data_IF_821104989806
#
_entry.id   IF_821104989806
#
_cell.length_a   1.000
_cell.length_b   1.000
_cell.length_c   1.000
_cell.angle_alpha   90.00
_cell.angle_beta   90.00
_cell.angle_gamma   90.00
#
_symmetry.space_group_name_H-M   'P 1'
#
loop_
_entity.id
_entity.type
_entity.pdbx_description
1 polymer ?
#
# COMPACT_ATOMS: atom_id res chain seq x y z
N UNK A 1 -36.85 9.16 -8.08
CA UNK A 1 -36.60 8.45 -7.08
C UNK A 1 -35.21 9.15 -6.25
N UNK A 2 -35.17 9.63 -5.43
CA UNK A 2 -34.22 10.45 -4.51
C UNK A 2 -33.44 9.10 -3.59
N UNK A 3 -32.33 9.10 -4.04
CA UNK A 3 -31.57 7.79 -2.83
C UNK A 3 -31.78 8.32 -1.53
N UNK A 4 -31.56 7.67 -0.84
CA UNK A 4 -31.77 8.27 0.81
C UNK A 4 -30.65 7.96 1.65
N UNK A 5 -30.37 8.62 2.34
CA UNK A 5 -29.20 8.57 3.70
C UNK A 5 -28.14 9.96 3.57
N UNK A 6 -27.82 11.13 4.24
CA UNK A 6 -27.26 11.59 5.17
C UNK A 6 -27.53 12.26 5.90
N UNK A 7 -27.51 12.04 6.84
CA UNK A 7 -27.91 12.52 8.45
C UNK A 7 -26.42 12.93 9.35
N UNK A 8 -26.24 14.44 9.58
CA UNK A 8 -25.62 14.64 9.87
C UNK A 8 -25.30 16.05 10.06
N UNK A 9 -25.75 16.77 11.79
CA UNK A 9 -24.79 18.04 11.57
C UNK A 9 -23.15 17.29 12.18
N UNK A 10 -22.56 17.51 11.22
CA UNK A 10 -20.99 17.19 11.01
C UNK A 10 -20.75 17.21 9.79
N UNK A 11 -19.64 17.55 9.66
CA UNK A 11 -18.43 17.10 8.77
C UNK A 11 -18.74 16.09 7.31
N UNK A 12 -19.28 16.47 6.03
CA UNK A 12 -19.50 15.21 5.10
C UNK A 12 -17.83 14.56 4.92
N UNK A 13 -17.51 13.25 5.88
CA UNK A 13 -16.95 12.48 4.59
C UNK A 13 -16.97 11.60 3.88
N UNK A 14 -16.47 11.65 2.29
CA UNK A 14 -16.36 11.38 1.68
C UNK A 14 -16.98 11.45 0.29
N UNK A 15 -16.77 12.88 -0.50
CA UNK A 15 -16.89 12.82 -1.78
C UNK A 15 -16.09 12.37 -2.48
N UNK A 16 -16.10 11.10 -3.18
CA UNK A 16 -15.98 11.09 -4.88
C UNK A 16 -17.27 12.08 -5.25
N UNK A 17 -17.26 12.47 -6.88
CA UNK A 17 -17.57 13.27 -7.30
C UNK A 17 -19.16 12.98 -7.66
N UNK A 18 -20.01 13.43 -6.83
CA UNK A 18 -21.15 12.98 -6.44
C UNK A 18 -22.27 13.74 -5.71
N UNK A 19 -23.61 13.55 -5.50
CA UNK A 19 -24.71 14.78 -5.21
C UNK A 19 -25.02 14.80 -3.58
N UNK A 20 -24.63 15.79 -3.48
CA UNK A 20 -25.16 16.11 -1.48
C UNK A 20 -26.78 16.45 -1.54
N UNK A 21 -27.20 16.16 -0.42
CA UNK A 21 -28.48 16.62 0.02
C UNK A 21 -28.34 17.36 1.41
N UNK A 22 -28.88 18.31 1.70
CA UNK A 22 -28.76 19.24 3.17
C UNK A 22 -30.03 19.13 3.59
N UNK A 23 -30.58 18.49 4.66
CA UNK A 23 -31.61 18.54 5.32
C UNK A 23 -31.59 19.86 6.46
N UNK A 24 -32.79 20.29 5.75
CA UNK A 24 -33.30 21.32 6.80
C UNK A 24 -34.12 21.52 8.26
N UNK A 25 -34.93 20.37 8.22
CA UNK A 25 -35.70 20.04 9.58
C UNK A 25 -36.05 18.55 9.11
N UNK A 26 -36.21 18.27 10.52
CA UNK A 26 -37.01 16.84 10.49
C UNK A 26 -38.61 17.28 10.19
N UNK A 27 -39.49 18.21 9.98
CA UNK A 27 -40.52 18.35 10.14
C UNK A 27 -41.01 17.84 8.79
N UNK A 28 -42.29 17.11 8.59
CA UNK A 28 -42.90 17.26 7.28
C UNK A 28 -43.17 18.34 6.83
N UNK A 29 -43.61 18.32 5.37
CA UNK A 29 -44.00 19.24 4.68
C UNK A 29 -45.35 19.66 4.88
N UNK A 30 -46.19 19.00 5.57
CA UNK A 30 -47.89 18.92 5.89
C UNK A 30 -47.86 20.01 7.45
N UNK A 31 -46.83 20.21 7.78
CA UNK A 31 -46.44 21.15 9.15
C UNK A 31 -45.80 22.50 8.86
N UNK A 32 -45.01 22.88 7.67
CA UNK A 32 -44.45 24.05 6.82
C UNK A 32 -45.67 24.74 6.10
N UNK A 33 -45.27 26.41 6.35
CA UNK A 33 -45.80 27.37 5.88
C UNK A 33 -45.28 27.33 5.00
N UNK A 34 -43.56 27.56 4.75
CA UNK A 34 -43.03 28.03 4.16
C UNK A 34 -41.54 27.13 4.23
N UNK A 35 -40.49 27.31 3.06
CA UNK A 35 -39.17 26.79 3.61
C UNK A 35 -38.48 28.01 2.61
N UNK A 36 -37.10 28.38 3.10
CA UNK A 36 -36.28 29.11 2.41
C UNK A 36 -34.79 28.95 2.63
N UNK A 37 -34.32 28.73 1.43
CA UNK A 37 -32.79 28.47 1.66
C UNK A 37 -31.95 29.67 1.00
N UNK A 38 -31.25 30.58 1.65
CA UNK A 38 -29.85 31.34 2.16
C UNK A 38 -28.99 31.06 1.37
N UNK A 39 -27.78 30.92 0.09
CA UNK A 39 -26.69 30.71 -0.35
C UNK A 39 -26.21 31.05 -0.36
N UNK A 40 -25.05 31.69 0.40
CA UNK A 40 -24.00 32.47 -0.15
C UNK A 40 -22.51 31.61 -0.17
N UNK A 41 -21.99 32.28 -1.63
CA UNK A 41 -20.70 31.29 -2.07
C UNK A 41 -19.44 32.23 -2.08
N UNK A 42 -18.93 32.46 -1.83
CA UNK A 42 -17.96 33.77 -1.81
C UNK A 42 -18.27 35.17 -1.92
N UNK A 43 -19.07 35.69 -1.18
CA UNK A 43 -20.00 36.76 -0.81
C UNK A 43 -21.04 36.84 -1.80
N UNK A 44 -21.44 35.81 -2.69
CA UNK A 44 -22.32 35.93 -3.43
C UNK A 44 -23.94 35.70 -3.55
N UNK A 45 -24.46 35.84 -2.81
CA UNK A 45 -25.87 35.63 -2.11
C UNK A 45 -26.91 35.05 -3.09
N UNK A 46 -27.67 33.84 -3.31
CA UNK A 46 -28.96 33.90 -4.14
C UNK A 46 -30.01 33.27 -2.97
N UNK A 47 -31.18 33.10 -3.09
CA UNK A 47 -32.12 32.48 -2.72
C UNK A 47 -32.95 31.57 -2.97
N UNK A 48 -33.30 30.49 -2.75
CA UNK A 48 -34.22 29.22 -3.29
C UNK A 48 -35.27 29.33 -2.28
N UNK A 49 -36.39 29.64 -2.62
CA UNK A 49 -37.96 29.24 -1.71
C UNK A 49 -39.25 29.00 -2.12
N UNK A 50 -39.76 28.16 -1.26
CA UNK A 50 -41.67 27.45 -1.63
C UNK A 50 -42.17 27.82 -0.62
N UNK A 51 -43.33 27.89 -0.52
CA UNK A 51 -44.77 27.69 0.05
C UNK A 51 -45.89 27.03 -1.01
N UNK A 52 -47.20 26.86 -0.19
CA UNK A 52 -48.22 26.32 -0.67
C UNK A 52 -48.73 27.07 -1.76
N UNK A 53 -48.51 28.29 -1.55
CA UNK A 53 -49.52 29.18 -2.64
C UNK A 53 -48.51 29.94 -3.44
N UNK A 54 -47.55 29.91 -3.23
CA UNK A 54 -46.76 30.75 -4.42
C UNK A 54 -45.89 29.40 -5.10
N UNK A 55 -45.05 29.92 -6.61
CA UNK A 55 -44.56 29.31 -7.13
C UNK A 55 -43.21 28.83 -6.86
N UNK A 56 -42.48 28.05 -6.54
CA UNK A 56 -40.87 27.97 -6.23
C UNK A 56 -40.07 29.06 -7.23
N UNK A 57 -39.68 29.65 -5.52
CA UNK A 57 -38.76 30.93 -6.22
C UNK A 57 -37.46 30.02 -6.37
N UNK A 58 -36.59 30.63 -7.15
CA UNK A 58 -34.99 30.32 -7.37
C UNK A 58 -34.28 31.49 -8.23
N UNK A 59 -33.39 32.08 -7.41
CA UNK A 59 -32.43 33.14 -8.01
C UNK A 59 -31.00 32.33 -8.08
N UNK A 60 -30.85 31.16 -7.83
CA UNK A 60 -29.69 30.86 -7.84
C UNK A 60 -29.47 30.25 -9.68
N UNK A 61 -30.43 29.81 -10.31
CA UNK A 61 -30.71 29.17 -11.34
C UNK A 61 -29.35 28.19 -11.96
N UNK A 62 -29.15 27.48 -10.81
CA UNK A 62 -27.48 26.92 -10.93
C UNK A 62 -27.72 25.34 -10.92
N UNK A 63 -28.83 24.81 -11.02
CA UNK A 63 -29.58 23.52 -11.01
C UNK A 63 -29.01 22.56 -9.83
N UNK A 64 -29.15 23.36 -8.80
CA UNK A 64 -30.04 23.10 -7.38
C UNK A 64 -31.54 22.48 -7.19
N UNK A 65 -31.91 22.21 -6.56
CA UNK A 65 -33.00 21.44 -6.93
C UNK A 65 -33.97 21.23 -5.12
N UNK A 66 -34.80 21.80 -4.67
CA UNK A 66 -35.45 21.70 -3.94
C UNK A 66 -35.94 20.38 -3.24
N UNK A 67 -35.89 19.08 -2.96
CA UNK A 67 -36.43 17.96 -2.67
C UNK A 67 -37.20 17.84 -1.54
N UNK A 68 -38.40 16.92 -1.83
CA UNK A 68 -39.41 16.59 -0.71
C UNK A 68 -39.74 18.23 -0.16
N UNK A 69 -39.92 19.72 -1.26
CA UNK A 69 -40.42 21.02 -0.92
C UNK A 69 -39.61 21.47 0.38
N UNK A 70 -38.47 21.25 0.92
CA UNK A 70 -37.42 21.21 2.11
C UNK A 70 -36.26 21.24 1.87
N UNK A 71 -36.21 20.37 1.43
CA UNK A 71 -34.45 20.13 1.93
C UNK A 71 -33.64 20.55 0.41
N UNK A 72 -32.42 20.82 0.35
CA UNK A 72 -32.30 21.19 -0.94
C UNK A 72 -30.72 20.35 -1.64
N UNK A 73 -30.84 20.02 -2.68
CA UNK A 73 -29.94 19.01 -3.51
C UNK A 73 -28.93 19.64 -3.81
N UNK A 74 -27.79 19.42 -4.00
CA UNK A 74 -26.73 19.56 -4.64
C UNK A 74 -26.11 18.38 -5.93
N UNK A 75 -26.75 18.08 -7.25
CA UNK A 75 -26.76 17.06 -7.85
C UNK A 75 -25.17 17.35 -8.10
N UNK A 76 -24.67 18.17 -8.78
CA UNK A 76 -23.16 17.91 -9.34
C UNK A 76 -22.34 18.82 -8.54
N UNK A 77 -22.13 18.44 -7.32
CA UNK A 77 -21.34 18.70 -6.09
C UNK A 77 -19.79 19.28 -6.67
N UNK A 78 -19.64 20.54 -6.86
CA UNK A 78 -18.00 20.32 -6.93
C UNK A 78 -17.52 21.87 -6.02
N UNK A 79 -16.04 22.53 -6.31
CA UNK A 79 -15.73 23.28 -5.50
C UNK A 79 -16.33 24.93 -5.40
N UNK A 80 -17.04 25.10 -6.37
CA UNK A 80 -17.84 25.99 -6.44
C UNK A 80 -19.18 26.16 -5.63
N UNK A 81 -19.51 25.03 -4.78
CA UNK A 81 -20.70 24.85 -4.38
C UNK A 81 -20.20 25.29 -2.93
N UNK A 82 -18.96 25.18 -2.56
CA UNK A 82 -18.37 25.17 -0.70
C UNK A 82 -19.45 26.69 -0.76
N UNK A 83 -19.48 26.92 0.67
CA UNK A 83 -20.15 28.13 1.06
C UNK A 83 -21.22 27.61 2.02
N UNK A 84 -21.69 29.17 2.62
CA UNK A 84 -22.59 28.76 3.25
C UNK A 84 -23.63 28.96 3.25
N UNK A 85 -24.68 27.67 3.73
CA UNK A 85 -26.38 27.42 3.29
C UNK A 85 -27.22 27.85 4.54
N UNK A 86 -27.78 28.80 4.43
CA UNK A 86 -28.86 28.53 5.84
C UNK A 86 -30.17 28.83 5.24
N UNK A 87 -31.00 27.69 5.71
CA UNK A 87 -32.29 26.58 5.46
C UNK A 87 -33.05 28.13 6.48
N UNK A 88 -34.74 28.28 6.87
CA UNK A 88 -35.54 28.72 7.11
C UNK A 88 -36.34 27.99 6.98
N UNK A 89 -37.06 27.34 8.13
CA UNK A 89 -38.32 26.52 7.56
C UNK A 89 -39.33 27.55 8.52
N UNK A 90 -40.50 27.89 8.73
CA UNK A 90 -41.56 28.26 9.21
C UNK A 90 -42.58 27.22 9.32
N UNK A 91 -43.25 27.30 10.44
CA UNK A 91 -44.82 26.17 10.62
C UNK A 91 -45.68 26.87 11.42
N UNK A 92 -46.74 26.48 11.69
CA UNK A 92 -47.79 26.78 12.76
C UNK A 92 -47.88 27.37 13.91
N UNK A 93 -46.91 26.50 14.52
CA UNK A 93 -46.29 26.79 16.05
C UNK A 93 -44.88 27.27 16.01
N UNK A 94 -44.39 27.94 14.78
CA UNK A 94 -42.72 28.70 15.11
C UNK A 94 -41.86 28.62 13.79
N UNK A 95 -40.64 28.70 13.98
CA UNK A 95 -39.73 28.64 13.09
C UNK A 95 -38.71 28.01 13.49
N UNK A 96 -37.93 27.25 12.64
CA UNK A 96 -36.50 26.52 12.70
C UNK A 96 -35.33 27.16 11.62
N UNK A 97 -34.04 27.64 12.03
CA UNK A 97 -33.42 27.89 11.31
C UNK A 97 -32.30 27.07 11.43
N UNK A 98 -31.46 26.51 10.10
CA UNK A 98 -30.13 25.47 10.43
C UNK A 98 -29.15 26.55 8.87
N UNK A 99 -28.22 26.58 9.53
CA UNK A 99 -26.63 27.24 9.39
C UNK A 99 -25.73 25.99 9.15
N UNK A 100 -25.82 25.92 7.61
CA UNK A 100 -25.08 24.81 7.37
C UNK A 100 -23.49 25.00 6.43
N UNK A 101 -22.27 25.15 6.96
CA UNK A 101 -20.51 25.09 5.60
C UNK A 101 -21.10 23.86 5.31
N UNK A 102 -20.49 24.25 3.83
CA UNK A 102 -20.64 23.32 2.76
C UNK A 102 -19.13 23.58 2.78
N UNK A 103 -17.97 22.24 2.49
CA UNK A 103 -16.88 22.49 2.28
C UNK A 103 -16.79 20.97 0.99
N UNK A 104 -15.85 21.09 0.19
CA UNK A 104 -15.03 20.08 -0.88
C UNK A 104 -14.46 19.48 -0.10
N UNK A 105 -14.36 17.95 -0.37
CA UNK A 105 -13.21 17.48 0.12
C UNK A 105 -12.19 16.72 -1.36
N UNK A 106 -11.13 17.16 -1.61
CA UNK A 106 -10.19 16.14 -2.53
C UNK A 106 -10.50 15.06 -2.50
N UNK A 107 -10.77 13.96 -3.00
CA UNK A 107 -10.33 12.61 -2.95
C UNK A 107 -8.77 12.08 -2.89
N UNK A 108 -8.74 11.81 -1.27
CA UNK A 108 -7.35 11.55 -0.63
C UNK A 108 -7.30 10.17 -1.12
N UNK A 109 -5.92 10.19 -2.05
CA UNK A 109 -5.45 9.24 -2.49
C UNK A 109 -3.79 9.21 -2.07
N UNK A 110 -3.71 7.50 -0.62
CA UNK A 110 -2.79 7.32 -0.17
C UNK A 110 -2.68 5.81 -0.62
N UNK A 111 -1.34 5.84 -0.64
CA UNK A 111 -0.41 4.80 -1.56
C UNK A 111 0.59 4.26 -0.37
N UNK A 112 1.27 3.08 -0.81
CA UNK A 112 2.29 2.73 -0.38
C UNK A 112 3.09 1.92 -1.81
N UNK A 113 4.55 1.92 -1.56
CA UNK A 113 4.95 1.34 -2.28
C UNK A 113 6.64 1.14 -2.31
N UNK A 114 7.05 0.23 -2.56
CA UNK A 114 8.63 0.03 -2.29
C UNK A 114 9.15 0.66 -3.07
N UNK A 115 10.55 1.24 -2.74
CA UNK A 115 11.31 1.76 -3.56
C UNK A 115 12.57 1.00 -4.81
N UNK A 116 12.77 1.33 -5.79
CA UNK A 116 13.03 -0.18 -6.63
C UNK A 116 14.40 -0.44 -6.57
N UNK A 117 15.25 0.13 -5.45
CA UNK A 117 16.01 -0.24 -4.94
C UNK A 117 16.02 -1.18 -4.03
N UNK A 118 14.79 -1.17 -3.45
CA UNK A 118 14.30 -1.96 -1.91
C UNK A 118 14.79 -1.72 -0.71
N UNK A 119 15.47 -0.59 -0.68
CA UNK A 119 16.25 0.17 0.12
C UNK A 119 15.28 0.93 1.11
N UNK A 120 14.22 1.20 0.78
CA UNK A 120 13.36 2.62 1.02
C UNK A 120 11.77 1.57 0.77
N UNK A 121 11.12 2.19 2.27
CA UNK A 121 9.50 2.00 1.87
C UNK A 121 8.96 3.39 1.50
N UNK A 122 7.95 3.49 0.70
CA UNK A 122 7.72 5.33 0.10
C UNK A 122 6.09 5.20 0.62
N UNK A 123 5.62 6.05 1.18
CA UNK A 123 3.86 6.09 1.42
C UNK A 123 3.64 7.58 1.03
N UNK A 124 2.52 7.67 -0.13
CA UNK A 124 2.36 8.98 -0.47
C UNK A 124 1.03 9.09 -0.24
N UNK A 125 0.53 11.03 0.15
CA UNK A 125 -0.45 10.84 0.50
C UNK A 125 -0.98 12.27 -0.53
N UNK A 126 -1.98 12.10 -1.47
CA UNK A 126 -1.88 12.83 -2.48
C UNK A 126 -3.65 13.89 -2.44
N UNK A 127 -3.51 14.95 -2.50
CA UNK A 127 -4.83 15.37 -2.31
C UNK A 127 -5.30 16.07 -0.81
N UNK A 128 -4.34 15.59 -0.09
CA UNK A 128 -4.66 15.97 1.37
C UNK A 128 -4.51 17.03 1.54
N UNK A 129 -5.36 18.07 3.11
CA UNK A 129 -5.20 19.10 3.56
C UNK A 129 -3.85 19.61 3.89
N UNK A 130 -4.28 21.05 4.24
CA UNK A 130 -2.65 20.81 5.18
C UNK A 130 -3.08 20.66 6.99
N UNK A 131 -2.45 20.19 7.53
CA UNK A 131 -2.08 19.80 9.51
C UNK A 131 -2.71 18.56 9.37
N UNK A 132 -2.38 17.29 7.76
CA UNK A 132 -1.90 16.29 8.11
C UNK A 132 -0.36 15.79 8.39
N UNK A 133 -1.06 14.80 9.34
CA UNK A 133 0.57 14.07 9.46
C UNK A 133 0.79 12.53 8.79
N UNK A 134 2.04 12.62 8.43
CA UNK A 134 2.46 10.84 7.94
C UNK A 134 3.42 10.35 8.76
N UNK A 135 3.21 8.92 9.32
CA UNK A 135 4.12 8.83 9.89
C UNK A 135 4.20 6.86 9.49
N UNK A 136 5.17 6.26 9.90
CA UNK A 136 5.24 4.74 9.71
C UNK A 136 5.39 4.11 11.11
N UNK A 137 4.60 3.62 11.33
CA UNK A 137 4.27 2.02 12.59
C UNK A 137 5.63 1.34 12.47
N UNK A 138 6.62 1.22 13.10
CA UNK A 138 8.06 0.14 12.71
C UNK A 138 8.17 -0.26 14.10
N UNK A 139 8.83 -1.52 14.25
CA UNK A 139 9.27 -2.03 15.20
C UNK A 139 10.83 -1.85 15.93
N UNK A 140 11.16 -0.97 15.21
CA UNK A 140 12.72 -0.50 15.53
C UNK A 140 13.01 1.43 15.57
N UNK A 141 14.09 1.75 15.49
CA UNK A 141 14.16 3.11 15.45
C UNK A 141 14.58 3.15 14.16
N UNK A 142 13.66 3.90 13.02
CA UNK A 142 14.02 4.38 12.17
C UNK A 142 14.19 5.78 11.73
N UNK A 143 15.28 5.78 10.23
CA UNK A 143 15.57 7.12 9.81
C UNK A 143 14.28 7.14 8.65
N UNK A 144 13.55 8.51 8.80
CA UNK A 144 12.36 9.08 8.01
C UNK A 144 12.81 10.09 7.70
N UNK A 145 12.40 10.41 5.81
CA UNK A 145 12.69 11.29 5.37
C UNK A 145 11.22 11.81 4.87
N UNK A 146 10.82 13.17 5.33
CA UNK A 146 9.37 13.77 4.60
C UNK A 146 10.04 15.02 3.40
N UNK A 147 8.70 14.61 2.87
CA UNK A 147 8.67 16.21 1.48
C UNK A 147 6.93 16.66 1.45
N UNK A 148 7.12 17.71 1.28
CA UNK A 148 5.60 17.66 0.98
C UNK A 148 6.06 19.34 -0.63
N UNK A 149 4.73 19.31 -1.16
CA UNK A 149 4.49 19.97 -2.26
C UNK A 149 3.15 20.22 -2.40
N UNK A 150 2.94 21.74 -2.31
CA UNK A 150 2.19 22.21 -2.73
C UNK A 150 1.48 22.21 -3.88
N UNK A 151 -0.04 21.79 -4.16
CA UNK A 151 -0.96 21.18 -5.56
C UNK A 151 -1.56 22.94 -5.72
N UNK A 152 -1.64 22.95 -6.89
CA UNK A 152 -2.19 24.12 -8.19
C UNK A 152 -4.22 24.17 -7.16
N UNK A 153 -4.55 22.63 -6.95
CA UNK A 153 -5.98 22.74 -6.48
C UNK A 153 -5.83 23.44 -5.15
N UNK A 154 -4.92 23.41 -4.61
CA UNK A 154 -5.03 24.02 -3.06
C UNK A 154 -5.12 22.86 -2.37
N UNK A 155 -4.44 21.58 -2.52
CA UNK A 155 -4.08 20.25 -1.84
C UNK A 155 -2.73 20.11 -1.60
N UNK A 156 -2.22 19.71 -0.62
CA UNK A 156 -0.96 19.06 -0.60
C UNK A 156 -0.96 17.42 -1.18
N UNK A 157 0.22 17.38 -1.20
CA UNK A 157 1.07 16.10 -2.11
C UNK A 157 2.35 15.80 -0.63
N UNK A 158 1.97 14.78 -0.06
CA UNK A 158 2.96 14.59 1.12
C UNK A 158 3.63 12.94 1.20
N UNK A 159 4.77 13.19 0.86
CA UNK A 159 5.58 11.62 0.83
C UNK A 159 6.80 11.51 1.89
N UNK A 160 6.29 10.19 2.38
CA UNK A 160 7.09 9.89 3.54
C UNK A 160 8.29 8.73 3.27
N UNK A 161 9.15 8.82 3.76
CA UNK A 161 10.19 8.06 3.14
C UNK A 161 10.87 7.08 4.31
N UNK A 162 10.85 5.77 4.60
CA UNK A 162 11.61 5.13 5.19
C UNK A 162 12.53 3.80 5.08
N UNK A 163 14.17 4.50 5.32
CA UNK A 163 15.26 3.46 5.06
C UNK A 163 14.98 1.80 6.05
N UNK A 164 14.64 0.71 5.02
CA UNK A 164 15.30 -0.15 5.42
C UNK A 164 16.16 -1.27 5.98
N UNK A 165 16.66 -1.37 7.31
CA UNK A 165 17.50 -2.20 7.58
C UNK A 165 18.49 -3.04 6.97
N UNK A 166 19.41 -3.67 6.46
CA UNK A 166 19.57 -5.10 5.82
C UNK A 166 19.07 -6.15 6.23
N UNK A 167 18.26 -6.49 7.23
CA UNK A 167 17.73 -7.41 8.07
C UNK A 167 16.28 -7.57 7.95
N UNK A 168 15.45 -6.50 7.18
CA UNK A 168 14.05 -6.53 7.96
C UNK A 168 13.51 -6.81 6.12
N UNK A 169 12.68 -8.60 6.50
CA UNK A 169 12.26 -9.22 5.27
C UNK A 169 11.08 -9.83 5.50
N UNK A 170 9.75 -9.56 5.07
CA UNK A 170 8.32 -10.53 5.09
C UNK A 170 7.82 -10.34 6.31
N UNK A 171 7.73 -8.57 6.50
CA UNK A 171 7.57 -8.28 7.57
C UNK A 171 6.39 -7.34 6.89
N UNK A 172 5.39 -7.12 7.94
CA UNK A 172 4.12 -5.91 7.17
C UNK A 172 4.54 -4.39 7.57
N UNK A 173 4.46 -3.33 7.10
CA UNK A 173 4.54 -2.12 6.99
C UNK A 173 3.54 -1.39 7.50
N UNK A 174 3.09 -0.65 8.23
CA UNK A 174 1.86 0.28 8.19
C UNK A 174 2.29 1.78 7.98
N UNK A 175 1.58 2.26 6.74
CA UNK A 175 1.58 3.89 7.50
C UNK A 175 0.25 4.46 7.28
N UNK A 176 0.77 5.24 8.22
CA UNK A 176 -0.47 5.75 9.04
C UNK A 176 -0.45 7.38 8.75
N UNK A 177 -1.80 7.75 8.52
CA UNK A 177 -1.84 8.94 8.19
C UNK A 177 -3.41 9.81 9.13
N UNK A 178 -2.80 10.96 9.86
CA UNK A 178 -3.83 11.35 10.95
C UNK A 178 -4.25 13.14 10.21
N UNK A 179 -5.12 13.20 10.87
CA UNK A 179 -6.06 14.79 10.41
C UNK A 179 -6.65 15.02 11.17
N UNK A 180 -6.40 16.23 12.56
CA UNK A 180 -7.69 16.57 13.18
C UNK A 180 -9.50 16.86 13.21
N UNK A 181 -9.09 16.66 11.82
CA UNK A 181 -10.74 16.49 11.74
C UNK A 181 -11.56 14.77 11.02
N UNK A 182 -10.06 14.43 11.76
CA UNK A 182 -10.99 12.93 11.23
C UNK A 182 -11.29 11.76 12.52
N UNK A 183 -11.96 11.38 12.64
CA UNK A 183 -12.19 10.62 14.01
C UNK A 183 -11.12 9.08 13.71
N UNK A 184 -10.83 8.62 12.35
CA UNK A 184 -10.30 7.53 12.77
C UNK A 184 -8.88 7.78 11.69
N UNK A 185 -8.06 7.09 12.40
CA UNK A 185 -6.43 7.37 11.29
C UNK A 185 -6.93 6.68 10.05
N UNK A 186 -6.27 6.52 9.13
CA UNK A 186 -6.28 5.99 8.04
C UNK A 186 -4.91 4.68 7.85
N UNK A 187 -5.08 3.49 7.42
CA UNK A 187 -3.70 3.15 7.92
C UNK A 187 -3.90 2.22 6.48
N UNK A 188 -2.62 2.81 6.03
CA UNK A 188 -2.38 1.94 4.59
C UNK A 188 -0.99 0.29 4.97
N UNK A 189 -1.13 -0.59 4.25
CA UNK A 189 -0.39 -1.50 4.44
C UNK A 189 0.39 -2.04 3.37
N UNK A 190 2.18 -2.02 3.52
CA UNK A 190 3.04 -2.24 2.74
C UNK A 190 3.56 -3.81 3.55
N UNK A 191 3.68 -4.85 2.42
CA UNK A 191 4.19 -6.29 2.72
C UNK A 191 5.41 -6.12 1.60
N UNK A 192 6.66 -6.20 2.55
CA UNK A 192 7.39 -6.63 2.49
C UNK A 192 7.78 -7.86 1.48
N UNK A 193 8.57 -7.93 0.60
CA UNK A 193 9.00 -9.28 -0.52
C UNK A 193 9.68 -10.37 1.00
N UNK A 194 9.32 -11.44 0.87
CA UNK A 194 10.37 -12.39 2.05
C UNK A 194 11.33 -12.78 0.83
N UNK A 195 12.53 -12.93 2.06
CA UNK A 195 13.81 -13.61 1.35
C UNK A 195 13.41 -15.13 0.62
N UNK A 196 13.18 -15.62 -0.56
CA UNK A 196 13.51 -16.53 -0.75
C UNK A 196 13.89 -17.84 0.13
N UNK A 197 13.47 -18.51 0.81
CA UNK A 197 14.13 -19.91 1.32
C UNK A 197 14.47 -20.54 -0.03
N UNK A 198 15.35 -20.20 -0.51
CA UNK A 198 16.13 -21.91 -1.00
C UNK A 198 16.00 -23.19 -0.20
N UNK A 199 14.61 -23.55 -1.08
CA UNK A 199 14.16 -24.80 -0.02
C UNK A 199 15.19 -25.91 0.32
N UNK A 200 15.54 -26.28 1.06
CA UNK A 200 16.39 -26.84 1.69
C UNK A 200 16.04 -28.55 0.92
N UNK A 201 15.23 -29.03 0.68
CA UNK A 201 14.65 -29.99 -0.33
C UNK A 201 14.84 -30.06 -1.37
N UNK A 202 14.63 -28.80 -2.18
CA UNK A 202 15.01 -28.63 -3.67
C UNK A 202 16.71 -28.98 -3.65
N UNK A 203 17.85 -27.82 -2.80
CA UNK A 203 19.08 -28.36 -3.01
C UNK A 203 19.69 -30.14 -2.71
N UNK A 204 19.09 -30.46 -1.40
CA UNK A 204 18.79 -32.44 -1.36
C UNK A 204 18.77 -32.71 -2.37
N UNK A 205 17.91 -32.36 -3.29
CA UNK A 205 16.81 -33.87 -4.44
C UNK A 205 18.24 -33.18 -5.43
N UNK A 206 18.56 -31.92 -5.62
CA UNK A 206 19.58 -31.41 -6.76
C UNK A 206 21.26 -31.85 -6.90
N UNK A 207 21.50 -32.21 -5.40
CA UNK A 207 22.71 -33.00 -5.32
C UNK A 207 22.49 -34.76 -5.42
N UNK A 208 21.23 -34.74 -4.62
CA UNK A 208 20.96 -36.61 -4.96
C UNK A 208 20.83 -36.55 -6.32
N UNK A 209 19.94 -36.28 -7.60
CA UNK A 209 20.23 -36.31 -9.03
C UNK A 209 21.14 -36.16 -9.39
N UNK A 210 22.49 -35.37 -8.66
CA UNK A 210 23.56 -35.29 -9.60
C UNK A 210 24.37 -36.58 -9.56
N UNK A 211 24.46 -36.80 -7.97
CA UNK A 211 24.87 -38.47 -7.28
C UNK A 211 23.76 -39.61 -8.44
N UNK A 212 22.96 -39.41 -8.29
CA UNK A 212 22.33 -40.44 -9.88
C UNK A 212 22.97 -40.81 -10.75
N UNK A 213 23.13 -39.44 -11.48
CA UNK A 213 23.64 -39.06 -12.92
C UNK A 213 24.97 -39.41 -13.10
N UNK A 214 25.58 -39.41 -11.98
CA UNK A 214 27.33 -39.61 -11.64
C UNK A 214 27.52 -41.46 -11.90
N UNK A 215 26.39 -41.68 -10.48
CA UNK A 215 26.58 -43.46 -10.85
C UNK A 215 26.21 -44.18 -12.36
N UNK A 216 25.15 -43.45 -12.87
CA UNK A 216 24.87 -44.27 -14.20
C UNK A 216 25.91 -44.18 -14.82
N UNK A 217 26.33 -42.87 -15.15
CA UNK A 217 27.26 -42.66 -16.37
C UNK A 217 28.24 -43.75 -15.87
N UNK A 218 28.99 -43.28 -14.85
CA UNK A 218 30.02 -44.89 -14.46
C UNK A 218 30.24 -46.44 -14.48
N UNK A 219 28.47 -46.76 -14.06
CA UNK A 219 28.02 -48.10 -14.77
C UNK A 219 27.92 -48.41 -16.41
N UNK A 220 28.53 -47.50 -17.28
CA UNK A 220 28.18 -47.41 -18.51
C UNK A 220 29.28 -47.19 -19.27
N UNK A 221 30.30 -46.91 -18.50
CA UNK A 221 31.24 -46.63 -19.49
C UNK A 221 33.18 -47.72 -18.67
N UNK A 222 33.30 -47.91 -17.71
CA UNK A 222 34.26 -48.75 -17.01
C UNK A 222 34.09 -50.45 -16.62
N UNK A 223 35.14 -51.20 -16.96
CA UNK A 223 35.24 -52.51 -16.67
C UNK A 223 36.01 -52.61 -15.34
N UNK A 224 35.29 -53.63 -14.49
CA UNK A 224 35.00 -54.09 -12.97
C UNK A 224 36.15 -53.83 -12.03
N UNK A 225 37.62 -53.69 -12.62
CA UNK A 225 38.70 -53.66 -12.10
C UNK A 225 39.47 -52.62 -11.20
N UNK A 226 38.61 -51.12 -11.43
CA UNK A 226 39.29 -49.97 -10.63
C UNK A 226 38.72 -49.47 -9.46
N UNK A 227 38.01 -50.58 -8.58
CA UNK A 227 37.19 -49.84 -7.30
C UNK A 227 38.05 -49.42 -6.09
N UNK A 228 39.48 -49.56 -6.15
CA UNK A 228 40.44 -49.30 -5.00
C UNK A 228 40.46 -48.05 -4.67
N UNK A 229 41.36 -47.23 -5.53
CA UNK A 229 41.53 -45.88 -5.67
C UNK A 229 40.35 -44.96 -5.80
N UNK A 230 39.26 -45.43 -5.94
CA UNK A 230 37.95 -44.13 -6.22
C UNK A 230 37.04 -44.01 -4.42
N UNK A 231 37.39 -44.77 -4.09
CA UNK A 231 36.60 -45.03 -3.06
C UNK A 231 37.05 -44.01 -1.82
N UNK A 232 39.07 -43.86 -2.06
CA UNK A 232 39.26 -42.31 -1.36
C UNK A 232 38.34 -41.61 -1.52
N UNK A 233 38.60 -41.44 -2.70
CA UNK A 233 38.10 -39.76 -3.66
C UNK A 233 36.72 -39.66 -3.12
N UNK A 234 35.94 -40.49 -3.59
CA UNK A 234 34.66 -40.67 -3.13
C UNK A 234 34.27 -40.14 -1.83
N UNK A 235 34.56 -40.75 -0.80
CA UNK A 235 35.23 -40.31 0.58
C UNK A 235 35.20 -39.10 1.33
N UNK A 236 36.54 -38.34 0.40
CA UNK A 236 36.94 -37.40 0.37
C UNK A 236 35.61 -35.98 0.23
N UNK A 237 35.16 -36.35 -0.92
CA UNK A 237 34.25 -35.74 -1.74
C UNK A 237 32.95 -35.23 -0.88
N UNK A 238 32.64 -37.10 -0.49
CA UNK A 238 31.70 -36.99 0.51
C UNK A 238 32.07 -35.98 1.75
N UNK A 239 33.54 -36.26 2.57
CA UNK A 239 33.07 -35.36 3.85
C UNK A 239 33.22 -33.88 3.23
N UNK A 240 33.95 -33.66 2.58
CA UNK A 240 33.83 -32.14 1.86
C UNK A 240 32.43 -31.50 1.59
N UNK A 241 31.28 -32.24 1.01
CA UNK A 241 29.66 -31.95 1.08
C UNK A 241 29.58 -31.70 2.09
N UNK A 242 29.74 -33.08 2.73
CA UNK A 242 29.02 -32.65 4.60
C UNK A 242 29.32 -31.51 5.18
N UNK A 243 30.65 -31.45 4.85
CA UNK A 243 31.42 -29.79 5.60
C UNK A 243 30.69 -28.62 5.04
N UNK A 244 30.44 -28.57 4.04
CA UNK A 244 29.88 -27.32 2.83
C UNK A 244 28.33 -27.74 2.98
N UNK A 245 27.94 -28.14 3.63
CA UNK A 245 26.20 -28.57 3.87
C UNK A 245 26.09 -27.86 5.14
N UNK A 246 27.22 -28.35 6.60
CA UNK A 246 27.22 -27.80 7.83
C UNK A 246 27.71 -26.21 7.55
N UNK A 247 28.58 -25.68 6.88
CA UNK A 247 28.71 -24.09 6.93
C UNK A 247 27.50 -23.32 6.11
N UNK A 248 26.51 -23.85 5.31
CA UNK A 248 25.80 -23.21 4.48
C UNK A 248 24.67 -23.31 5.64
N UNK A 249 24.15 -23.79 6.40
CA UNK A 249 23.54 -24.28 7.31
C UNK A 249 23.14 -23.38 8.05
N UNK A 250 24.46 -23.58 8.66
CA UNK A 250 24.96 -22.16 10.10
C UNK A 250 24.65 -20.61 9.25
N UNK A 251 25.39 -20.80 8.10
CA UNK A 251 24.93 -19.28 7.80
C UNK A 251 23.43 -18.97 7.06
N UNK A 252 22.61 -20.23 6.97
CA UNK A 252 21.03 -19.99 6.34
C UNK A 252 20.32 -19.57 8.30
N UNK A 253 20.83 -20.04 9.41
CA UNK A 253 20.32 -20.08 11.03
C UNK A 253 20.82 -18.66 11.59
N UNK A 254 21.14 -17.55 10.35
CA UNK A 254 21.53 -16.69 10.74
C UNK A 254 22.50 -16.58 12.37
N UNK A 255 23.36 -17.33 12.48
CA UNK A 255 24.90 -17.05 13.14
C UNK A 255 25.69 -16.47 12.26
N UNK A 256 26.06 -15.27 12.82
CA UNK A 256 27.60 -14.89 12.71
C UNK A 256 28.69 -15.43 12.17
N UNK A 257 28.84 -16.06 11.01
CA UNK A 257 30.73 -16.54 11.09
C UNK A 257 31.36 -15.58 10.43
N UNK A 258 31.97 -15.37 12.03
CA UNK A 258 33.39 -14.26 11.67
C UNK A 258 34.22 -14.87 11.21
N UNK A 259 34.10 -14.72 9.82
CA UNK A 259 35.52 -14.86 9.24
C UNK A 259 35.34 -14.76 7.19
N UNK A 260 36.32 -13.84 6.51
CA UNK A 260 36.22 -13.83 5.37
C UNK A 260 36.19 -15.15 4.70
N UNK A 261 34.76 -15.45 4.09
CA UNK A 261 34.39 -16.29 3.13
C UNK A 261 34.65 -15.76 1.71
N UNK A 262 36.08 -15.96 1.44
CA UNK A 262 36.04 -16.24 -0.18
C UNK A 262 36.33 -17.89 -0.43
N UNK A 263 34.35 -17.68 -0.77
CA UNK A 263 33.98 -19.44 -1.11
C UNK A 263 34.33 -19.09 -2.45
N UNK A 264 34.43 -18.71 -3.16
CA UNK A 264 33.63 -18.31 -4.92
C UNK A 264 35.03 -18.75 -5.42
N UNK A 265 35.76 -18.49 -5.14
CA UNK A 265 37.37 -18.46 -5.86
C UNK A 265 37.95 -19.80 -5.43
N UNK A 266 37.87 -20.67 -4.23
CA UNK A 266 38.05 -21.92 -3.94
C UNK A 266 37.33 -23.10 -4.61
N UNK A 267 35.75 -22.93 -5.16
CA UNK A 267 34.73 -23.64 -5.78
C UNK A 267 35.30 -23.80 -7.29
N UNK A 268 35.76 -22.53 -7.77
CA UNK A 268 36.24 -22.80 -9.26
C UNK A 268 37.54 -23.68 -9.16
N UNK A 269 38.24 -23.15 -8.01
CA UNK A 269 39.70 -23.35 -7.96
C UNK A 269 39.59 -25.28 -8.14
N UNK A 270 38.70 -26.00 -6.72
CA UNK A 270 38.70 -26.92 -6.84
C UNK A 270 38.11 -27.82 -8.05
N UNK A 271 37.29 -27.15 -8.70
CA UNK A 271 36.35 -28.00 -10.20
C UNK A 271 37.88 -27.87 -11.09
N UNK A 272 38.27 -26.56 -11.53
CA UNK A 272 39.59 -26.91 -12.18
C UNK A 272 40.40 -28.28 -11.99
N UNK A 273 40.49 -28.21 -10.78
CA UNK A 273 41.48 -29.57 -10.35
C UNK A 273 40.88 -30.71 -10.04
N UNK A 274 39.81 -30.90 -9.86
CA UNK A 274 38.96 -31.88 -10.51
C UNK A 274 39.09 -32.50 -12.17
N UNK A 275 38.76 -31.58 -13.21
CA UNK A 275 39.02 -31.69 -14.38
C UNK A 275 40.36 -31.87 -14.90
N UNK A 276 41.14 -31.39 -14.35
CA UNK A 276 42.12 -31.77 -14.76
C UNK A 276 43.29 -33.43 -14.02
N UNK A 277 42.85 -33.81 -13.58
CA UNK A 277 43.22 -35.44 -12.94
C UNK A 277 42.54 -35.93 -13.37
N UNK A 278 41.01 -35.63 -14.19
CA UNK A 278 40.12 -36.21 -14.95
C UNK A 278 40.84 -36.55 -16.49
N UNK A 279 41.37 -35.45 -17.07
CA UNK A 279 42.23 -35.28 -18.12
C UNK A 279 43.49 -36.27 -18.14
N UNK A 280 44.33 -35.81 -17.21
CA UNK A 280 45.52 -36.51 -17.05
C UNK A 280 45.71 -37.99 -16.65
N UNK A 281 44.38 -38.74 -16.84
CA UNK A 281 44.58 -40.36 -16.57
C UNK A 281 43.97 -40.68 -17.96
N UNK A 282 43.88 -39.69 -19.01
CA UNK A 282 43.26 -40.31 -20.62
C UNK A 282 44.59 -40.51 -21.19
N UNK A 283 45.62 -39.87 -21.01
CA UNK A 283 47.12 -40.00 -21.85
C UNK A 283 47.89 -40.55 -21.41
N UNK A 284 47.54 -42.31 -21.22
CA UNK A 284 48.47 -43.14 -21.31
C UNK A 284 48.62 -44.14 -22.27
N UNK A 285 49.56 -44.39 -23.42
CA UNK A 285 49.64 -44.87 -24.53
C UNK A 285 49.69 -46.77 -24.43
N UNK A 286 48.90 -46.83 -24.74
CA UNK A 286 48.94 -48.99 -24.69
C UNK A 286 50.21 -49.25 -25.34
N UNK A 287 51.51 -49.90 -24.90
CA UNK A 287 51.94 -50.50 -25.74
C UNK A 287 51.77 -52.07 -25.59
#
# INVERSE_FOLDING_TARGET
LCPIKCIGQGILDKSEMGSVTLNCSNKTWALVLFVTWTIDIDGKQCQMAHSDNDPKYDTCNDGKILCDNTNLHIPHFAKRDEGRYQCETVFKDGYHIAVITVTAKVPQQISTRLDPDHREAVCSATGVKSDVSISWRTSWNATVTSSSVHNPDGSYTMEIRLKLPDHVYGTTLQCIVTHPSWTENYTQTLQLPGMYKFNQTCITVLVLLSYIVDCCLHNLVLPRNSCSSFSVAVGHLAAYLTSFHLVFSSVLEGRPVLGNITVIPYFFHVLMTVFMVFHGISNVPFS
#
